data_IF_773400140062
#
_entry.id   IF_773400140062
#
_cell.length_a   1.000
_cell.length_b   1.000
_cell.length_c   1.000
_cell.angle_alpha   90.00
_cell.angle_beta   90.00
_cell.angle_gamma   90.00
#
_symmetry.space_group_name_H-M   'P 1'
#
loop_
_entity.id
_entity.type
_entity.pdbx_description
1 polymer ?
#
# COMPACT_ATOMS: atom_id res chain seq x y z
N UNK A 1 -2.71 8.40 -9.52
CA UNK A 1 -3.00 8.81 -7.88
C UNK A 1 -4.59 8.07 -8.02
N UNK A 2 -5.31 7.43 -7.50
CA UNK A 2 -6.18 6.64 -6.85
C UNK A 2 -7.01 7.78 -5.45
N UNK A 3 -8.14 8.43 -5.80
CA UNK A 3 -8.19 9.57 -4.69
C UNK A 3 -10.00 9.08 -4.21
N UNK A 4 -10.28 9.11 -3.12
CA UNK A 4 -11.94 9.39 -2.39
C UNK A 4 -12.40 10.77 -2.00
N UNK A 5 -13.16 11.50 -3.08
CA UNK A 5 -13.42 12.76 -2.64
C UNK A 5 -14.91 12.69 -1.88
N UNK A 6 -14.83 12.91 -0.53
CA UNK A 6 -16.34 13.22 -0.21
C UNK A 6 -17.30 14.67 -0.60
N UNK A 7 -16.69 15.37 -1.47
CA UNK A 7 -18.01 17.03 -1.76
C UNK A 7 -18.52 15.98 -3.30
N UNK A 8 -17.79 15.13 -4.16
CA UNK A 8 -18.34 14.52 -5.15
C UNK A 8 -19.47 13.85 -4.62
N UNK A 9 -19.16 13.08 -3.39
CA UNK A 9 -20.78 12.18 -2.84
C UNK A 9 -21.59 13.21 -2.39
N UNK A 10 -21.51 14.10 -2.11
CA UNK A 10 -22.60 15.30 -1.46
C UNK A 10 -23.05 15.39 -2.52
N UNK A 11 -22.33 16.83 -3.43
CA UNK A 11 -22.90 17.39 -4.34
C UNK A 11 -24.20 16.42 -5.32
N UNK A 12 -23.89 15.29 -6.08
CA UNK A 12 -24.24 14.09 -6.45
C UNK A 12 -24.80 13.35 -5.88
N UNK A 13 -25.27 13.10 -4.43
CA UNK A 13 -26.25 12.47 -3.58
C UNK A 13 -27.44 13.64 -3.85
N UNK A 14 -27.43 14.56 -3.92
CA UNK A 14 -28.57 15.94 -4.05
C UNK A 14 -29.22 15.84 -5.27
N UNK A 15 -28.70 14.95 -6.28
CA UNK A 15 -29.60 14.27 -7.73
C UNK A 15 -30.03 13.46 -7.67
N UNK A 16 -29.84 12.34 -6.52
CA UNK A 16 -31.25 11.29 -6.07
C UNK A 16 -30.33 10.03 -6.77
N UNK A 17 -29.26 9.78 -7.85
CA UNK A 17 -28.94 9.07 -8.41
C UNK A 17 -27.27 8.57 -8.20
N UNK A 18 -27.03 7.33 -8.29
CA UNK A 18 -25.68 6.99 -8.24
C UNK A 18 -24.57 6.65 -6.98
N UNK A 19 -24.36 5.63 -6.97
CA UNK A 19 -23.48 5.29 -5.84
C UNK A 19 -21.48 5.46 -6.94
N UNK A 20 -20.51 5.56 -6.16
CA UNK A 20 -19.55 6.46 -6.71
C UNK A 20 -18.60 5.54 -6.41
N UNK A 21 -17.38 4.86 -7.61
CA UNK A 21 -16.33 4.38 -6.76
C UNK A 21 -15.32 5.48 -7.21
N UNK A 22 -13.91 5.31 -6.16
CA UNK A 22 -12.89 6.22 -6.72
C UNK A 22 -12.21 6.34 -7.77
N UNK A 23 -11.66 7.75 -7.57
CA UNK A 23 -11.33 8.04 -9.50
C UNK A 23 -9.50 7.88 -9.24
N UNK A 24 -9.33 7.59 -10.76
CA UNK A 24 -7.88 7.80 -10.70
C UNK A 24 -7.62 9.08 -11.94
N UNK A 25 -6.55 9.84 -10.82
CA UNK A 25 -6.13 11.11 -11.90
C UNK A 25 -4.54 10.39 -12.11
N UNK A 26 -4.69 10.25 -13.69
CA UNK A 26 -3.60 10.38 -14.45
C UNK A 26 -2.81 11.05 -14.05
N UNK A 27 -1.42 10.93 -14.52
CA UNK A 27 -0.29 12.10 -15.14
C UNK A 27 -0.07 12.04 -16.05
N UNK A 28 0.61 13.04 -16.92
CA UNK A 28 0.94 13.06 -18.51
C UNK A 28 1.78 12.38 -18.86
N UNK A 29 1.09 11.63 -20.05
CA UNK A 29 1.60 10.20 -20.83
C UNK A 29 0.94 9.13 -19.94
N UNK A 30 -0.14 9.14 -18.83
CA UNK A 30 -0.64 8.01 -18.31
C UNK A 30 -1.67 7.08 -19.40
N UNK A 31 -0.60 5.93 -19.64
CA UNK A 31 -1.15 4.85 -20.34
C UNK A 31 -3.44 4.59 -20.00
N UNK A 32 -3.54 4.91 -18.58
CA UNK A 32 -5.01 4.80 -18.13
C UNK A 32 -6.12 5.76 -19.05
N UNK A 33 -5.24 6.64 -19.69
CA UNK A 33 -6.05 7.97 -20.54
C UNK A 33 -5.52 8.85 -19.88
N UNK A 34 -5.76 10.22 -20.36
CA UNK A 34 -5.49 11.61 -20.02
C UNK A 34 -6.34 12.48 -19.46
N UNK A 35 -7.47 11.77 -18.98
CA UNK A 35 -8.46 12.18 -18.11
C UNK A 35 -8.88 11.28 -16.87
N UNK A 36 -9.18 12.08 -16.42
CA UNK A 36 -9.99 11.44 -14.91
C UNK A 36 -10.77 10.45 -14.71
N UNK A 37 -10.60 9.22 -14.42
CA UNK A 37 -12.08 8.35 -14.74
C UNK A 37 -12.13 7.58 -13.32
N UNK A 38 -13.37 7.18 -13.29
CA UNK A 38 -14.00 6.16 -11.88
C UNK A 38 -13.12 5.09 -12.33
N UNK A 39 -12.92 4.23 -11.11
CA UNK A 39 -12.17 2.67 -10.99
C UNK A 39 -13.14 1.99 -11.70
N UNK A 40 -14.78 2.19 -12.08
CA UNK A 40 -15.50 1.27 -13.11
C UNK A 40 -15.52 1.42 -14.13
N UNK A 41 -14.55 2.42 -14.36
CA UNK A 41 -14.27 2.78 -16.35
C UNK A 41 -13.06 1.30 -16.37
N UNK A 42 -12.41 1.32 -15.36
CA UNK A 42 -10.91 -0.08 -15.50
C UNK A 42 -11.41 -1.51 -15.04
N UNK A 43 -12.35 -1.60 -14.42
CA UNK A 43 -12.67 -3.19 -13.14
C UNK A 43 -14.44 -2.63 -12.99
N UNK A 44 -14.98 -3.76 -13.69
CA UNK A 44 -16.44 -4.04 -13.96
C UNK A 44 -16.70 -3.66 -12.76
N UNK A 45 -18.05 -2.98 -12.05
CA UNK A 45 -18.56 -3.14 -10.71
C UNK A 45 -20.22 -3.67 -10.61
N UNK A 46 -20.49 -4.46 -11.76
CA UNK A 46 -21.78 -5.03 -11.70
C UNK A 46 -22.78 -5.23 -10.41
N UNK A 47 -22.11 -5.46 -9.35
CA UNK A 47 -22.84 -5.75 -8.10
C UNK A 47 -22.65 -4.48 -7.73
N UNK A 48 -21.33 -3.33 -7.87
CA UNK A 48 -21.92 -2.51 -6.76
C UNK A 48 -20.96 -2.46 -5.59
N UNK A 49 -19.68 -3.40 -5.18
CA UNK A 49 -19.07 -3.32 -4.52
C UNK A 49 -17.83 -2.32 -4.11
N UNK A 50 -17.28 -1.80 -4.98
CA UNK A 50 -16.48 -0.59 -5.32
C UNK A 50 -16.92 0.59 -5.18
N UNK A 51 -18.58 0.71 -5.11
CA UNK A 51 -19.01 2.09 -4.58
C UNK A 51 -18.42 2.37 -3.34
N UNK A 52 -18.33 3.74 -3.14
CA UNK A 52 -17.74 3.89 -1.68
C UNK A 52 -16.64 3.55 -1.25
N UNK A 53 -15.81 2.77 -2.19
CA UNK A 53 -14.34 1.86 -1.87
C UNK A 53 -13.89 3.21 -1.18
N UNK A 54 -12.91 2.50 -0.41
CA UNK A 54 -11.72 3.50 -0.15
C UNK A 54 -10.39 2.73 -0.82
N UNK A 55 -9.44 3.98 -1.59
CA UNK A 55 -7.89 3.35 -1.76
C UNK A 55 -7.29 3.38 -0.35
N UNK A 56 -6.57 2.15 -0.38
CA UNK A 56 -5.83 2.01 0.82
C UNK A 56 -4.53 1.62 0.72
N UNK A 57 -3.91 1.55 -0.72
CA UNK A 57 -2.01 0.78 -0.98
C UNK A 57 -2.91 0.37 -2.05
N UNK A 58 -1.72 0.68 -3.03
CA UNK A 58 -1.20 -0.26 -4.09
C UNK A 58 0.14 -0.40 -4.16
N UNK A 59 0.50 -1.41 -5.32
CA UNK A 59 1.34 -1.82 -5.45
C UNK A 59 1.62 -2.72 -6.27
N UNK A 60 2.54 -2.76 -7.33
CA UNK A 60 2.88 -3.74 -8.72
C UNK A 60 1.74 -3.78 -9.58
N UNK A 61 1.23 -2.80 -9.88
CA UNK A 61 0.00 -2.75 -10.80
C UNK A 61 -1.49 -3.01 -9.93
N UNK A 62 -1.54 -3.56 -8.69
CA UNK A 62 -2.65 -3.67 -8.26
C UNK A 62 -3.04 -2.56 -6.69
N UNK A 63 -4.21 -2.64 -6.51
CA UNK A 63 -5.04 -1.68 -5.68
C UNK A 63 -5.87 -2.58 -4.87
N UNK A 64 -5.73 -1.92 -3.54
CA UNK A 64 -6.13 -2.46 -2.34
C UNK A 64 -7.04 -1.48 -1.64
N UNK A 65 -8.55 -2.02 -1.88
CA UNK A 65 -9.77 -0.87 -1.56
C UNK A 65 -10.29 -1.81 -0.17
N UNK A 66 -10.49 -0.55 0.53
CA UNK A 66 -11.54 -1.11 1.81
C UNK A 66 -13.10 -0.68 1.43
N UNK A 67 -13.74 -2.01 1.20
CA UNK A 67 -14.98 -1.92 0.52
C UNK A 67 -16.27 -1.28 1.89
N UNK A 68 -17.36 -0.95 1.50
CA UNK A 68 -18.48 -0.38 2.55
C UNK A 68 -19.40 -1.87 1.83
N UNK A 69 -19.83 -2.34 3.68
CA UNK A 69 -21.02 -3.04 3.58
C UNK A 69 -22.11 -2.82 3.08
N UNK A 70 -22.78 -3.26 2.12
CA UNK A 70 -24.87 -3.03 1.24
C UNK A 70 -25.25 -2.59 2.37
N UNK A 71 -25.48 -3.84 3.43
CA UNK A 71 -26.35 -4.29 4.48
C UNK A 71 -26.07 -3.85 5.52
N UNK A 72 -25.85 -2.28 5.55
CA UNK A 72 -26.59 -1.05 6.78
C UNK A 72 -27.65 -1.46 6.75
N UNK A 73 -28.32 -2.34 7.82
CA UNK A 73 -29.62 -2.30 8.00
C UNK A 73 -29.80 -1.73 9.42
N UNK A 74 -30.90 -1.48 9.53
CA UNK A 74 -31.34 -0.09 10.11
C UNK A 74 -31.29 -1.01 12.12
N UNK A 75 -31.05 -2.23 11.53
CA UNK A 75 -31.07 -3.05 13.17
C UNK A 75 -30.11 -3.55 13.17
N UNK A 76 -28.94 -3.78 12.76
CA UNK A 76 -27.72 -4.17 12.60
C UNK A 76 -26.72 -2.89 13.60
N UNK A 77 -26.32 -3.56 14.92
CA UNK A 77 -25.21 -2.58 15.38
C UNK A 77 -23.81 -2.78 14.76
N UNK A 78 -23.53 -1.61 14.18
CA UNK A 78 -22.27 -1.30 13.61
C UNK A 78 -20.95 -1.69 14.04
N UNK A 79 -20.94 -2.24 15.21
CA UNK A 79 -19.78 -3.05 15.61
C UNK A 79 -19.83 -4.21 15.29
N UNK A 80 -20.85 -5.17 14.63
CA UNK A 80 -20.77 -6.68 13.89
C UNK A 80 -19.98 -7.09 12.63
N UNK A 81 -20.19 -5.73 11.37
CA UNK A 81 -19.89 -5.68 10.53
C UNK A 81 -18.34 -5.95 10.31
N UNK A 82 -17.90 -7.40 9.94
CA UNK A 82 -16.37 -7.98 9.77
C UNK A 82 -15.62 -6.41 8.83
N UNK A 83 -14.62 -6.06 8.80
CA UNK A 83 -13.71 -5.56 7.21
C UNK A 83 -13.83 -6.30 6.02
N UNK A 84 -13.80 -5.61 5.30
CA UNK A 84 -14.31 -5.79 3.63
C UNK A 84 -12.77 -5.73 2.71
N UNK A 85 -12.52 -5.82 2.14
CA UNK A 85 -11.47 -5.25 0.95
C UNK A 85 -11.70 -5.64 -0.13
N UNK A 86 -10.91 -5.29 -1.02
CA UNK A 86 -11.71 -5.47 -2.05
C UNK A 86 -9.79 -5.40 -2.66
N UNK A 87 -9.25 -6.31 -3.59
CA UNK A 87 -7.92 -6.16 -4.73
C UNK A 87 -8.31 -6.34 -5.98
N UNK A 88 -7.44 -4.88 -6.96
CA UNK A 88 -8.09 -4.87 -7.84
C UNK A 88 -7.02 -4.62 -8.30
N UNK A 89 -7.22 -5.08 -10.13
CA UNK A 89 -5.82 -4.74 -11.17
C UNK A 89 -6.65 -3.73 -12.49
N UNK A 90 -6.25 -2.40 -12.43
CA UNK A 90 -7.39 -1.78 -12.95
C UNK A 90 -6.80 -1.79 -15.14
N UNK A 91 -5.35 -2.37 -14.62
CA UNK A 91 -4.98 -2.81 -16.44
C UNK A 91 -5.09 -3.87 -16.82
N UNK A 92 -5.84 -4.70 -16.72
CA UNK A 92 -6.38 -6.26 -16.69
C UNK A 92 -7.70 -6.06 -16.61
N UNK A 93 -8.11 -5.49 -15.44
CA UNK A 93 -10.03 -5.45 -15.25
C UNK A 93 -10.13 -6.55 -13.99
N UNK A 94 -9.41 -7.17 -13.82
CA UNK A 94 -9.26 -7.90 -12.68
C UNK A 94 -9.75 -7.56 -11.23
N UNK A 95 -10.48 -8.27 -10.83
CA UNK A 95 -11.30 -7.80 -9.47
C UNK A 95 -11.42 -9.14 -8.54
N UNK A 96 -10.94 -8.87 -7.05
CA UNK A 96 -11.16 -9.99 -6.09
C UNK A 96 -11.80 -9.05 -4.89
N UNK A 97 -12.60 -9.64 -4.17
CA UNK A 97 -13.21 -9.09 -3.26
C UNK A 97 -12.94 -10.44 -2.25
N UNK A 98 -12.16 -9.90 -1.10
CA UNK A 98 -11.69 -10.72 -0.16
C UNK A 98 -12.74 -11.20 0.89
N UNK A 99 -13.26 -12.53 1.05
CA UNK A 99 -14.23 -12.64 1.95
C UNK A 99 -14.17 -11.99 3.73
N UNK A 100 -15.16 -11.66 4.02
CA UNK A 100 -15.07 -10.64 5.52
C UNK A 100 -14.37 -11.50 6.51
N UNK A 101 -13.60 -10.85 6.98
CA UNK A 101 -13.10 -11.16 8.09
C UNK A 101 -13.62 -11.04 9.43
N UNK A 102 -13.83 -12.22 10.26
CA UNK A 102 -14.30 -12.12 11.43
C UNK A 102 -13.97 -12.04 12.67
N UNK A 103 -13.43 -10.97 12.46
CA UNK A 103 -12.72 -10.15 13.76
C UNK A 103 -13.90 -9.29 14.45
N UNK A 104 -14.47 -10.27 15.54
CA UNK A 104 -15.44 -9.52 16.65
C UNK A 104 -14.87 -8.08 17.17
N UNK A 105 -13.68 -8.11 17.24
CA UNK A 105 -13.22 -7.28 18.03
C UNK A 105 -12.52 -5.65 17.34
N UNK A 106 -12.97 -6.16 15.87
CA UNK A 106 -12.51 -4.58 14.97
C UNK A 106 -13.47 -4.16 15.06
N UNK A 107 -13.57 -2.64 15.22
CA UNK A 107 -14.13 -1.61 14.66
C UNK A 107 -13.87 -1.04 13.47
N UNK A 108 -14.32 -0.81 12.40
CA UNK A 108 -13.49 -0.05 11.10
C UNK A 108 -12.49 1.00 11.05
N UNK A 109 -11.91 1.16 12.34
CA UNK A 109 -11.11 1.97 12.59
C UNK A 109 -9.60 0.99 12.99
N UNK A 110 -10.07 -0.17 13.31
CA UNK A 110 -8.96 -1.29 13.99
C UNK A 110 -7.80 -1.85 12.89
N UNK A 111 -7.68 -0.96 11.82
CA UNK A 111 -7.26 -1.55 10.87
C UNK A 111 -5.40 -0.21 11.01
N UNK A 112 -4.18 -1.21 11.11
CA UNK A 112 -2.96 -0.91 11.46
C UNK A 112 -1.87 -0.55 10.38
N UNK A 113 -2.36 -1.59 9.87
CA UNK A 113 -1.22 -1.57 8.22
C UNK A 113 -1.88 -3.11 7.52
N UNK A 114 -1.25 -2.93 6.41
CA UNK A 114 -1.90 -3.61 4.95
C UNK A 114 -0.35 -3.69 4.19
N UNK A 115 -0.39 -5.29 3.55
CA UNK A 115 0.42 -5.39 2.31
C UNK A 115 -0.04 -6.27 1.31
N UNK A 116 0.03 -5.82 -0.28
CA UNK A 116 -0.24 -6.68 -0.89
C UNK A 116 0.75 -6.99 -1.40
N UNK A 117 0.82 -8.65 -1.27
CA UNK A 117 1.58 -9.98 -1.86
C UNK A 117 1.58 -10.35 -3.29
N UNK A 118 2.34 -10.30 -3.88
CA UNK A 118 2.25 -10.85 -5.02
C UNK A 118 3.31 -12.73 -5.52
N UNK A 119 2.64 -12.85 -6.37
CA UNK A 119 3.24 -14.27 -6.91
C UNK A 119 4.64 -14.18 -7.05
N UNK A 120 5.25 -12.98 -7.37
CA UNK A 120 6.88 -12.96 -7.36
C UNK A 120 7.25 -12.82 -6.09
N UNK A 121 6.67 -12.34 -4.64
CA UNK A 121 7.33 -12.49 -3.49
C UNK A 121 7.66 -13.56 -2.91
N UNK A 122 7.01 -14.80 -3.51
CA UNK A 122 6.59 -15.82 -2.25
C UNK A 122 7.69 -16.99 -2.40
N UNK A 123 8.24 -16.76 -4.17
CA UNK A 123 8.96 -17.54 -4.91
C UNK A 123 10.73 -17.15 -4.55
N UNK A 124 11.15 -16.40 -3.44
CA UNK A 124 12.69 -15.99 -3.59
C UNK A 124 13.66 -17.18 -2.97
N UNK A 125 13.28 -18.07 -2.74
CA UNK A 125 13.90 -19.21 -2.31
C UNK A 125 13.36 -20.54 -2.23
N UNK A 126 14.31 -21.31 -3.61
CA UNK A 126 13.89 -22.71 -3.44
C UNK A 126 14.48 -23.43 -2.35
N UNK A 127 14.23 -25.08 -1.98
CA UNK A 127 14.98 -25.73 -1.18
C UNK A 127 16.65 -25.88 -1.54
N UNK A 128 17.25 -25.16 -2.44
CA UNK A 128 19.14 -25.91 -2.86
C UNK A 128 19.24 -24.35 -2.88
N UNK A 129 18.73 -23.28 -2.42
CA UNK A 129 19.26 -22.31 -1.98
C UNK A 129 19.27 -21.01 -3.44
N UNK A 130 19.56 -21.52 -4.27
CA UNK A 130 19.43 -20.49 -5.60
C UNK A 130 18.16 -19.69 -5.67
N UNK A 131 18.42 -18.64 -5.84
CA UNK A 131 17.74 -17.30 -6.15
C UNK A 131 17.12 -17.39 -7.65
N UNK A 132 15.97 -18.14 -7.85
CA UNK A 132 14.91 -17.62 -8.64
C UNK A 132 15.19 -16.17 -8.84
N UNK A 133 15.62 -15.78 -9.99
CA UNK A 133 15.00 -14.34 -10.41
C UNK A 133 13.52 -14.51 -10.41
N UNK A 134 13.03 -13.20 -9.85
CA UNK A 134 11.64 -12.73 -9.61
C UNK A 134 10.97 -13.39 -11.00
N UNK A 135 10.22 -14.10 -11.40
CA UNK A 135 9.12 -13.98 -13.27
C UNK A 135 8.64 -12.68 -13.57
N UNK A 136 9.08 -12.00 -14.12
CA UNK A 136 8.46 -10.65 -14.48
C UNK A 136 6.97 -10.40 -14.37
N UNK A 137 6.07 -11.71 -14.89
CA UNK A 137 4.77 -12.04 -15.22
C UNK A 137 3.92 -12.36 -13.95
N UNK A 138 5.13 -12.91 -12.81
CA UNK A 138 4.38 -13.09 -11.72
C UNK A 138 4.33 -11.46 -10.88
N UNK A 139 4.69 -10.97 -10.99
CA UNK A 139 4.85 -9.27 -10.16
C UNK A 139 3.49 -8.87 -9.86
N UNK A 140 2.96 -9.16 -10.91
CA UNK A 140 1.06 -8.47 -10.90
C UNK A 140 0.04 -9.37 -10.84
N UNK A 141 0.71 -10.63 -9.93
CA UNK A 141 -0.38 -11.14 -10.12
C UNK A 141 -0.68 -11.70 -8.21
N UNK A 142 -2.03 -11.46 -8.24
CA UNK A 142 -2.02 -11.25 -6.17
C UNK A 142 -2.31 -12.43 -5.97
N UNK A 143 -1.41 -12.60 -4.88
CA UNK A 143 -1.31 -13.80 -3.70
C UNK A 143 -1.69 -13.94 -2.85
N UNK A 144 -1.05 -13.21 -1.54
CA UNK A 144 -1.71 -13.54 -0.07
C UNK A 144 -1.74 -11.66 -0.04
N UNK A 145 -3.11 -10.92 1.07
CA UNK A 145 -3.02 -9.84 1.86
C UNK A 145 -3.01 -10.20 3.15
N UNK A 146 -1.44 -9.22 3.88
CA UNK A 146 -1.67 -9.32 4.82
C UNK A 146 -2.19 -7.78 5.64
N UNK A 147 -3.08 -8.46 6.67
CA UNK A 147 -3.50 -7.09 7.61
C UNK A 147 -3.18 -7.25 9.11
N UNK A 148 -2.58 -6.43 9.19
CA UNK A 148 -2.38 -5.77 10.72
C UNK A 148 -4.01 -5.20 11.54
N UNK A 149 -4.24 -5.85 12.28
CA UNK A 149 -5.56 -5.23 13.43
C UNK A 149 -4.60 -4.51 14.76
N UNK A 150 -5.53 -3.85 15.00
CA UNK A 150 -5.36 -3.14 16.78
C UNK A 150 -6.96 -3.44 17.12
N UNK A 151 -6.71 -4.20 19.05
CA UNK A 151 -8.32 -4.24 18.99
C UNK A 151 -8.61 -2.93 19.49
N UNK A 152 -10.15 -2.22 19.83
CA UNK A 152 -10.28 -1.37 20.68
C UNK A 152 -10.00 -1.29 22.14
N UNK A 153 -9.55 0.07 22.28
CA UNK A 153 -9.18 0.40 23.91
C UNK A 153 -10.11 -0.12 24.57
N UNK A 154 -11.48 -0.52 24.85
CA UNK A 154 -13.15 -0.87 25.30
C UNK A 154 -12.76 -2.22 25.78
N UNK A 155 -12.44 -3.01 24.26
CA UNK A 155 -12.84 -4.39 24.45
C UNK A 155 -11.38 -5.57 24.48
N UNK A 156 -10.39 -4.71 24.11
CA UNK A 156 -9.36 -5.73 25.31
C UNK A 156 -8.03 -5.58 26.45
N UNK A 157 -8.37 -6.43 27.45
CA UNK A 157 -7.17 -5.57 28.15
C UNK A 157 -6.03 -5.88 28.33
N UNK A 158 -5.59 -6.65 27.82
CA UNK A 158 -3.80 -6.67 26.32
C UNK A 158 -3.65 -6.17 25.27
N UNK A 159 -4.67 -5.16 24.85
CA UNK A 159 -3.50 -4.48 23.88
C UNK A 159 -2.88 -4.87 22.55
N UNK A 160 -2.61 -6.39 22.50
CA UNK A 160 -2.14 -6.53 21.33
C UNK A 160 -2.56 -6.88 20.00
N UNK A 161 -1.45 -6.84 19.23
CA UNK A 161 -1.65 -6.35 17.49
C UNK A 161 -2.15 -8.18 16.89
N UNK A 162 -2.70 -7.84 15.81
CA UNK A 162 -2.96 -9.46 15.40
C UNK A 162 -3.05 -9.48 13.98
N UNK A 163 -2.69 -10.33 12.74
CA UNK A 163 -2.38 -10.58 11.60
C UNK A 163 -3.29 -11.64 11.40
N UNK A 164 -3.33 -10.72 10.33
CA UNK A 164 -4.51 -11.45 9.78
C UNK A 164 -3.73 -11.96 8.01
N UNK A 165 -3.72 -13.42 7.75
CA UNK A 165 -3.37 -13.58 6.14
C UNK A 165 -4.11 -14.57 4.90
N UNK A 166 -4.61 -13.59 4.35
CA UNK A 166 -5.57 -14.28 3.37
C UNK A 166 -4.57 -14.79 2.23
N UNK A 167 -5.03 -15.63 2.10
CA UNK A 167 -4.37 -16.67 0.62
C UNK A 167 -5.49 -16.48 -0.67
N UNK A 168 -5.00 -15.70 -1.65
CA UNK A 168 -5.55 -16.14 -2.78
C UNK A 168 -6.07 -17.48 -3.31
N UNK A 169 -5.12 -18.12 -3.49
CA UNK A 169 -5.63 -19.64 -4.35
C UNK A 169 -6.40 -20.64 -3.26
N UNK A 170 -6.39 -20.34 -1.79
CA UNK A 170 -7.18 -21.29 -0.86
C UNK A 170 -8.52 -20.41 -0.72
N UNK A 171 -8.57 -18.90 -0.98
CA UNK A 171 -9.66 -17.74 -0.78
C UNK A 171 -9.92 -17.48 0.85
N UNK A 172 -9.02 -17.92 1.56
CA UNK A 172 -9.35 -18.01 3.08
C UNK A 172 -8.38 -17.19 3.90
N UNK A 173 -8.84 -16.59 5.15
CA UNK A 173 -8.15 -16.01 5.85
C UNK A 173 -7.37 -17.54 6.88
N UNK A 174 -6.21 -17.16 6.97
CA UNK A 174 -5.50 -18.02 8.21
C UNK A 174 -6.08 -17.36 9.38
N UNK A 175 -5.61 -18.38 10.57
CA UNK A 175 -5.74 -17.72 11.86
C UNK A 175 -4.84 -16.99 12.07
N UNK A 176 -5.82 -15.62 12.99
CA UNK A 176 -5.22 -14.62 13.21
C UNK A 176 -3.85 -14.89 14.37
N UNK A 177 -2.27 -14.50 14.04
CA UNK A 177 -1.62 -14.57 14.71
C UNK A 177 -1.46 -13.17 16.02
N UNK A 178 -1.88 -13.45 17.27
CA UNK A 178 -1.02 -12.50 18.14
C UNK A 178 0.17 -12.29 18.22
N UNK A 179 0.67 -10.99 17.98
CA UNK A 179 1.97 -10.85 18.75
C UNK A 179 1.63 -8.98 19.53
N UNK A 180 2.45 -9.15 20.51
CA UNK A 180 2.94 -7.59 21.18
C UNK A 180 1.89 -7.13 21.48
N UNK A 181 1.88 -6.40 23.10
CA UNK A 181 0.95 -5.01 23.14
C UNK A 181 1.22 -3.97 22.38
N UNK A 182 -0.06 -3.74 21.30
CA UNK A 182 -0.20 -2.15 20.50
C UNK A 182 0.92 -1.16 21.43
N UNK A 183 1.87 -1.13 21.14
CA UNK A 183 2.57 0.24 21.16
C UNK A 183 1.36 1.59 21.16
N UNK A 184 1.60 2.79 21.67
CA UNK A 184 0.68 3.49 21.36
C UNK A 184 1.34 4.90 20.29
N UNK A 185 0.92 5.05 19.22
CA UNK A 185 1.00 5.75 18.08
C UNK A 185 1.41 5.28 16.40
N UNK A 186 0.77 4.00 16.43
CA UNK A 186 1.41 2.81 15.29
C UNK A 186 0.48 3.89 14.10
N UNK A 187 0.94 4.35 13.02
CA UNK A 187 0.51 5.03 11.54
C UNK A 187 0.39 3.82 11.26
N UNK A 188 -1.29 4.00 10.38
CA UNK A 188 -2.05 2.82 9.20
C UNK A 188 -0.61 3.32 7.76
N UNK A 189 0.07 2.32 7.63
CA UNK A 189 0.38 2.41 6.46
C UNK A 189 0.78 0.78 6.08
N UNK A 190 1.12 0.91 4.40
CA UNK A 190 1.45 0.46 3.52
C UNK A 190 2.39 -0.69 4.09
N UNK A 191 2.88 -2.00 3.66
CA UNK A 191 4.33 -2.45 3.99
C UNK A 191 5.25 -2.07 2.81
N UNK A 192 6.18 -2.18 2.94
CA UNK A 192 7.35 -2.50 2.14
C UNK A 192 7.61 -4.08 1.96
N UNK A 193 7.24 -4.50 0.98
CA UNK A 193 7.79 -6.25 0.65
C UNK A 193 8.63 -6.38 0.08
N UNK A 194 9.78 -7.06 0.61
CA UNK A 194 11.15 -7.63 0.44
C UNK A 194 11.51 -8.47 0.51
N UNK A 195 12.22 -9.00 0.15
CA UNK A 195 13.00 -10.53 0.27
C UNK A 195 12.06 -11.68 0.99
N UNK A 196 10.96 -12.01 0.10
CA UNK A 196 9.99 -12.86 1.12
C UNK A 196 9.50 -12.78 2.19
N UNK A 197 9.32 -11.09 2.93
CA UNK A 197 9.02 -10.63 3.71
C UNK A 197 8.21 -8.84 3.47
N UNK A 198 7.10 -8.80 4.75
CA UNK A 198 6.73 -7.66 4.66
C UNK A 198 7.29 -6.83 5.93
N UNK A 199 7.36 -5.87 5.39
CA UNK A 199 8.09 -4.80 6.52
C UNK A 199 7.40 -3.37 6.90
N UNK A 200 6.79 -3.39 7.95
CA UNK A 200 6.53 -1.99 8.50
C UNK A 200 7.20 -1.47 9.64
N UNK A 201 7.41 -0.03 9.53
CA UNK A 201 7.90 1.18 9.80
C UNK A 201 6.62 1.05 11.27
N UNK A 202 7.29 1.18 12.65
CA UNK A 202 6.58 1.71 13.76
C UNK A 202 7.05 2.39 14.84
N UNK A 203 6.20 3.39 15.16
CA UNK A 203 6.79 4.69 16.23
C UNK A 203 6.11 4.43 17.67
N UNK A 204 7.33 3.85 18.77
CA UNK A 204 6.74 3.84 19.63
C UNK A 204 6.99 5.54 20.64
N UNK A 205 5.57 5.66 20.36
CA UNK A 205 5.75 7.05 21.65
C UNK A 205 5.10 6.65 22.80
N UNK A 206 6.61 7.10 23.38
CA UNK A 206 6.72 7.02 24.95
C UNK A 206 6.55 8.24 25.31
N UNK A 207 5.39 8.05 26.64
CA UNK A 207 4.85 9.35 27.02
C UNK A 207 5.53 10.99 26.94
N UNK A 208 4.38 11.86 26.60
CA UNK A 208 4.64 13.33 26.65
C UNK A 208 6.25 13.35 27.66
N UNK A 209 6.15 13.58 28.71
CA UNK A 209 7.47 13.78 29.87
C UNK A 209 8.50 13.41 29.25
N UNK A 210 9.00 12.19 28.33
CA UNK A 210 10.16 11.24 28.16
C UNK A 210 9.93 11.64 26.73
N UNK A 211 10.49 12.37 26.12
CA UNK A 211 10.48 13.49 24.64
C UNK A 211 11.50 12.27 23.35
N UNK A 212 11.38 10.87 23.44
CA UNK A 212 11.99 10.04 22.82
C UNK A 212 11.20 9.22 21.58
N UNK A 213 11.18 9.28 21.01
CA UNK A 213 10.56 8.84 19.83
C UNK A 213 11.28 7.16 19.55
N UNK A 214 10.84 5.99 19.70
CA UNK A 214 11.82 4.88 19.64
C UNK A 214 10.89 4.13 17.86
N UNK A 215 11.95 3.95 17.25
CA UNK A 215 11.14 3.16 16.08
C UNK A 215 11.70 2.06 15.95
N UNK A 216 10.49 1.20 15.21
CA UNK A 216 10.60 -0.62 15.47
C UNK A 216 10.26 -0.99 13.75
N UNK A 217 11.08 -1.64 13.56
CA UNK A 217 10.23 -2.86 12.26
C UNK A 217 9.77 -4.05 12.50
N UNK A 218 8.72 -4.23 11.75
CA UNK A 218 7.60 -5.37 11.83
C UNK A 218 7.99 -5.81 10.90
N UNK A 219 8.77 -7.07 10.96
CA UNK A 219 8.64 -7.92 9.84
C UNK A 219 7.80 -9.27 9.93
N UNK A 220 7.20 -9.81 9.00
CA UNK A 220 6.54 -11.13 8.61
C UNK A 220 7.38 -11.36 7.48
N UNK A 221 7.75 -13.11 7.36
CA UNK A 221 7.77 -13.59 6.70
C UNK A 221 6.66 -13.97 5.83
N UNK A 222 6.50 -14.45 4.69
CA UNK A 222 5.57 -14.09 4.10
C UNK A 222 5.51 -15.90 3.63
N UNK A 223 6.27 -16.71 4.15
CA UNK A 223 6.02 -18.15 3.77
C UNK A 223 5.80 -18.85 4.75
N UNK A 224 5.84 -18.27 6.55
CA UNK A 224 5.78 -19.04 7.05
C UNK A 224 4.56 -18.44 8.03
N UNK A 225 4.20 -16.61 7.66
CA UNK A 225 3.75 -16.18 8.55
C UNK A 225 4.21 -15.18 9.71
N UNK A 226 5.88 -16.08 10.64
CA UNK A 226 6.68 -15.45 11.00
C UNK A 226 7.03 -14.44 11.35
N UNK A 227 6.30 -13.57 12.55
CA UNK A 227 6.49 -12.40 12.63
C UNK A 227 7.92 -11.82 13.68
N UNK A 228 8.71 -10.85 13.36
CA UNK A 228 9.66 -10.21 14.50
C UNK A 228 9.58 -9.24 14.15
N UNK A 229 10.22 -8.81 15.63
CA UNK A 229 10.22 -7.35 16.15
C UNK A 229 11.30 -6.48 16.24
N UNK A 230 12.00 -5.76 15.67
CA UNK A 230 13.69 -5.22 15.43
C UNK A 230 13.37 -3.84 16.03
N UNK A 231 14.12 -2.96 17.19
CA UNK A 231 14.45 -1.58 17.26
C UNK A 231 15.47 -1.21 16.10
N UNK A 232 15.08 -0.11 16.10
CA UNK A 232 16.28 0.41 15.13
C UNK A 232 17.08 1.63 16.05
N UNK A 233 18.01 1.31 16.64
CA UNK A 233 19.55 2.08 16.49
C UNK A 233 19.20 3.53 16.27
N UNK A 234 19.54 4.47 17.18
CA UNK A 234 19.68 5.74 16.97
C UNK A 234 19.72 6.64 16.08
N UNK A 235 18.50 6.23 15.13
CA UNK A 235 18.13 6.77 14.18
C UNK A 235 16.95 7.99 14.52
N UNK A 236 17.66 9.09 13.74
CA UNK A 236 16.82 10.51 14.43
C UNK A 236 15.73 10.37 12.89
N UNK A 237 14.67 10.52 13.25
CA UNK A 237 13.65 10.09 12.78
C UNK A 237 12.73 11.52 12.23
N UNK A 238 12.63 12.43 11.02
CA UNK A 238 11.74 13.65 10.95
C UNK A 238 10.10 13.03 11.12
N UNK A 239 9.19 13.76 10.91
CA UNK A 239 8.31 14.19 10.24
C UNK A 239 7.72 13.13 9.12
N UNK A 240 6.20 12.17 9.24
CA UNK A 240 6.02 11.46 8.42
C UNK A 240 7.32 10.49 7.79
N UNK A 241 7.72 9.75 8.55
CA UNK A 241 8.36 8.84 8.05
C UNK A 241 7.65 7.03 7.62
N UNK A 242 8.06 6.75 6.46
CA UNK A 242 7.80 6.02 5.53
C UNK A 242 9.16 4.87 5.26
N UNK A 243 8.88 3.86 5.33
CA UNK A 243 9.57 2.41 5.06
C UNK A 243 9.42 2.35 3.23
N UNK A 244 10.59 2.45 2.46
CA UNK A 244 10.57 1.86 1.44
C UNK A 244 11.65 0.95 0.81
N UNK A 245 11.63 0.79 -0.15
CA UNK A 245 13.10 0.13 -0.79
C UNK A 245 13.64 0.87 -1.65
N UNK A 246 15.15 0.83 -1.53
CA UNK A 246 15.88 1.99 -2.34
C UNK A 246 15.85 1.24 -3.89
N UNK A 247 16.65 2.02 -4.59
CA UNK A 247 16.71 1.51 -6.44
C UNK A 247 17.78 0.03 -6.19
N UNK A 248 18.86 0.66 -5.02
CA UNK A 248 19.70 -0.75 -4.43
C UNK A 248 18.96 -2.31 -4.16
N UNK A 249 17.91 -2.43 -4.37
CA UNK A 249 16.76 -3.18 -3.52
C UNK A 249 17.51 -3.45 -2.36
N UNK A 250 17.80 -2.34 -1.33
CA UNK A 250 17.71 -2.24 0.28
C UNK A 250 16.62 -1.73 1.11
N UNK A 251 16.21 -1.65 2.04
CA UNK A 251 15.48 -1.43 2.93
C UNK A 251 15.93 0.21 3.67
N UNK A 252 15.06 1.46 3.38
CA UNK A 252 15.48 2.53 3.84
C UNK A 252 14.32 2.98 4.48
N UNK A 253 14.75 4.12 5.04
CA UNK A 253 13.74 4.92 5.73
C UNK A 253 13.51 6.33 5.47
N UNK A 254 12.55 6.95 5.07
CA UNK A 254 12.71 8.59 4.69
C UNK A 254 11.74 9.38 5.51
N UNK A 255 12.42 10.36 5.95
CA UNK A 255 11.27 11.37 6.59
C UNK A 255 11.92 12.92 6.29
N UNK A 256 10.57 13.79 6.55
CA UNK A 256 10.74 14.98 6.40
C UNK A 256 11.78 15.67 7.56
N UNK A 257 12.59 16.31 7.69
CA UNK A 257 13.15 17.13 8.91
C UNK A 257 13.99 18.13 8.32
N UNK A 258 12.64 19.27 8.74
CA UNK A 258 13.08 20.85 8.25
C UNK A 258 12.67 21.11 6.98
N UNK A 259 13.56 21.54 6.11
CA UNK A 259 13.92 21.90 4.63
C UNK A 259 14.36 20.71 4.42
N UNK A 260 14.24 19.50 4.81
CA UNK A 260 15.40 17.95 3.85
C UNK A 260 14.79 16.70 3.87
N UNK A 261 14.69 16.53 3.28
CA UNK A 261 14.27 14.57 3.27
C UNK A 261 15.21 13.85 3.68
N UNK A 262 15.11 13.42 4.97
CA UNK A 262 16.37 12.21 5.21
C UNK A 262 16.11 11.42 4.78
N UNK A 263 17.29 10.30 4.64
CA UNK A 263 17.22 8.67 3.71
C UNK A 263 18.25 8.05 4.32
N UNK A 264 17.76 7.42 5.63
CA UNK A 264 18.82 6.53 6.47
C UNK A 264 18.16 5.02 5.54
N UNK A 265 19.59 4.38 5.29
CA UNK A 265 19.54 2.61 4.32
C UNK A 265 20.04 1.57 5.86
N UNK A 266 19.60 0.82 5.22
CA UNK A 266 20.16 -0.66 5.86
C UNK A 266 21.09 -1.24 5.08
N UNK A 267 22.20 -1.30 6.09
CA UNK A 267 23.55 -2.50 5.12
C UNK A 267 23.45 -3.98 5.58
N UNK A 268 23.78 -4.08 5.19
CA UNK A 268 24.21 -5.86 5.32
C UNK A 268 25.49 -5.80 6.37
N UNK A 269 24.64 -6.66 7.32
CA UNK A 269 25.22 -6.78 9.08
C UNK A 269 24.56 -6.86 9.86
N UNK A 270 23.23 -7.08 9.85
CA UNK A 270 22.61 -7.49 10.69
C UNK A 270 21.72 -5.98 11.19
N UNK A 271 20.97 -6.54 12.58
CA UNK A 271 19.62 -5.33 13.07
C UNK A 271 19.74 -3.91 13.43
N UNK A 272 21.81 -3.34 13.88
CA UNK A 272 22.36 -2.70 14.31
C UNK A 272 22.90 -1.50 12.76
N UNK A 273 22.66 -1.87 12.34
CA UNK A 273 23.53 -1.29 10.64
C UNK A 273 22.67 -0.65 9.34
N UNK A 274 21.83 0.60 10.50
CA UNK A 274 21.41 1.48 9.96
C UNK A 274 22.65 2.90 9.76
N UNK A 275 22.08 3.05 8.29
CA UNK A 275 23.57 4.01 8.09
C UNK A 275 22.40 5.37 7.82
N UNK A 276 22.83 6.84 7.74
CA UNK A 276 22.34 8.19 7.81
C UNK A 276 22.95 8.17 6.09
N UNK A 277 22.30 7.51 5.23
CA UNK A 277 22.99 7.60 3.73
C UNK A 277 22.64 9.16 3.36
N UNK A 278 21.78 9.85 2.96
CA UNK A 278 21.49 11.44 2.13
C UNK A 278 20.15 12.18 3.46
N UNK A 279 20.82 13.78 3.27
CA UNK A 279 19.56 14.82 3.22
C UNK A 279 19.89 15.26 1.94
N UNK A 280 18.42 15.25 1.43
CA UNK A 280 18.58 16.05 0.42
C UNK A 280 17.51 17.21 0.28
N UNK A 281 17.92 18.78 0.08
CA UNK A 281 17.25 19.27 0.44
C UNK A 281 16.24 19.78 -0.44
N UNK A 282 14.80 20.29 0.03
CA UNK A 282 13.59 20.64 -0.62
C UNK A 282 13.50 22.19 -1.21
N UNK A 283 13.92 22.19 -2.63
CA UNK A 283 14.16 23.31 -2.80
C UNK A 283 12.83 24.72 -2.26
N UNK A 284 13.93 25.70 -1.96
CA UNK A 284 13.15 27.10 -1.67
C UNK A 284 12.84 27.92 -2.42
N UNK A 285 12.47 27.62 -3.57
CA UNK A 285 12.08 28.14 -4.94
C UNK A 285 10.39 27.53 -4.50
N UNK A 286 9.86 26.88 -3.41
CA UNK A 286 8.34 26.87 -3.66
C UNK A 286 8.48 27.94 -2.26
N UNK A 287 6.93 29.03 -2.29
CA UNK A 287 6.73 30.25 -2.23
C UNK A 287 6.76 29.56 -0.63
N UNK A 288 7.40 30.55 0.40
CA UNK A 288 7.25 29.97 1.80
C UNK A 288 5.44 29.83 2.58
N UNK A 289 4.44 30.41 1.69
CA UNK A 289 2.99 30.20 1.77
C UNK A 289 2.75 28.74 1.54
N UNK A 290 3.11 27.64 0.85
CA UNK A 290 2.69 26.34 0.37
C UNK A 290 3.17 25.56 1.15
N UNK A 291 4.12 25.66 2.17
CA UNK A 291 4.68 24.96 2.74
C UNK A 291 4.15 24.44 4.58
N UNK A 292 2.76 24.73 4.61
CA UNK A 292 2.46 24.81 5.48
C UNK A 292 1.35 23.65 6.00
N UNK A 293 1.23 22.87 4.56
CA UNK A 293 0.72 21.48 4.85
C UNK A 293 1.29 20.38 3.75
N UNK A 294 2.22 19.82 3.90
CA UNK A 294 2.69 18.64 2.60
C UNK A 294 2.44 17.13 3.41
N UNK A 295 1.27 16.45 2.55
CA UNK A 295 0.89 15.36 2.18
C UNK A 295 2.37 14.32 1.87
N UNK A 296 2.97 13.59 2.49
CA UNK A 296 4.23 12.57 1.74
C UNK A 296 3.22 11.59 1.63
N UNK A 297 4.13 11.02 0.35
CA UNK A 297 3.18 9.54 0.01
C UNK A 297 4.97 9.17 -0.42
N UNK A 298 5.08 7.41 0.15
CA UNK A 298 5.90 7.06 -0.96
C UNK A 298 5.31 6.20 -2.30
N UNK A 299 6.84 6.00 -3.03
CA UNK A 299 5.78 6.31 -4.34
C UNK A 299 7.37 5.17 -5.23
N UNK A 300 7.62 3.56 -4.73
CA UNK A 300 8.29 2.93 -5.15
C UNK A 300 9.36 3.22 -5.85
N UNK A 301 10.50 2.09 -5.56
CA UNK A 301 11.76 2.31 -6.22
C UNK A 301 12.43 3.55 -5.79
N UNK A 302 12.84 4.36 -4.68
CA UNK A 302 13.11 5.72 -4.23
C UNK A 302 12.60 6.88 -4.90
N UNK A 303 11.65 6.90 -4.85
CA UNK A 303 10.90 7.87 -5.41
C UNK A 303 9.80 8.20 -4.52
N UNK A 304 9.51 9.46 -4.04
CA UNK A 304 8.37 10.13 -3.05
C UNK A 304 7.46 11.02 -3.78
N UNK A 305 6.32 10.64 -3.46
CA UNK A 305 5.16 11.62 -4.00
C UNK A 305 5.04 12.95 -2.95
N UNK A 306 5.09 14.29 -3.39
CA UNK A 306 4.55 15.41 -2.33
C UNK A 306 3.08 15.87 -2.88
N UNK A 307 1.87 16.08 -1.91
CA UNK A 307 1.16 16.89 -2.70
C UNK A 307 1.05 17.68 -1.42
N UNK A 308 1.39 19.59 -2.11
CA UNK A 308 1.20 20.50 -1.72
C UNK A 308 -0.53 20.82 -1.28
N UNK A 309 -0.50 21.63 -0.63
CA UNK A 309 -2.06 22.42 -0.19
C UNK A 309 -2.67 23.11 -1.10
N UNK A 310 -1.79 23.70 -2.24
CA UNK A 310 -2.39 24.14 -3.43
C UNK A 310 -2.52 23.27 -4.51
N UNK A 311 -2.51 22.55 -4.87
CA UNK A 311 -2.87 20.76 -5.53
C UNK A 311 -1.81 20.47 -6.23
N UNK A 312 -0.66 21.14 -6.43
CA UNK A 312 0.90 20.78 -7.37
C UNK A 312 1.32 19.22 -6.79
N UNK A 313 1.27 18.34 -7.18
CA UNK A 313 2.21 17.08 -6.96
C UNK A 313 3.39 17.43 -7.24
N UNK A 314 4.63 17.11 -6.77
CA UNK A 314 5.48 16.25 -7.61
C UNK A 314 6.37 15.25 -6.33
N UNK A 315 6.94 15.00 -7.31
CA UNK A 315 7.92 14.13 -7.92
C UNK A 315 9.16 14.09 -7.20
N UNK A 316 9.91 13.69 -6.17
CA UNK A 316 10.86 14.10 -5.51
C UNK A 316 11.77 12.24 -5.59
N UNK A 317 12.79 12.03 -6.70
CA UNK A 317 14.39 10.97 -7.07
C UNK A 317 14.79 11.37 -5.88
N UNK A 318 14.74 10.38 -4.76
CA UNK A 318 15.53 9.98 -3.60
C UNK A 318 16.90 9.98 -4.30
N UNK A 319 17.33 9.76 -5.48
CA UNK A 319 18.72 9.18 -5.94
C UNK A 319 19.18 10.26 -7.00
N UNK A 320 18.59 10.92 -7.34
CA UNK A 320 19.01 12.23 -8.88
C UNK A 320 18.54 13.25 -7.32
N UNK A 321 18.31 13.33 -6.28
CA UNK A 321 18.05 14.45 -5.49
C UNK A 321 17.49 15.52 -6.38
N UNK A 322 16.32 15.30 -7.22
CA UNK A 322 15.41 16.44 -8.13
C UNK A 322 14.01 16.00 -7.67
N UNK A 323 13.87 17.25 -7.55
CA UNK A 323 12.11 17.56 -7.41
C UNK A 323 11.35 18.08 -8.52
N UNK A 324 10.56 17.20 -9.15
CA UNK A 324 10.12 17.49 -10.73
C UNK A 324 8.45 17.43 -9.92
N UNK A 325 7.33 18.74 -11.02
CA UNK A 325 5.78 18.66 -10.76
C UNK A 325 5.53 17.96 -11.58
N UNK A 326 4.55 16.98 -11.55
CA UNK A 326 4.63 15.89 -12.37
C UNK A 326 2.85 16.38 -13.11
N UNK A 327 2.00 17.49 -11.84
CA UNK A 327 0.51 17.36 -12.17
C UNK A 327 -0.06 18.18 -11.13
N UNK A 328 -0.70 18.70 -11.87
CA UNK A 328 -1.84 19.89 -10.88
C UNK A 328 -3.26 19.24 -10.44
N UNK A 329 -3.35 19.24 -9.28
CA UNK A 329 -5.04 19.04 -8.93
C UNK A 329 -5.80 19.96 -9.03
N UNK A 330 -7.21 20.36 -9.41
CA UNK A 330 -8.22 21.32 -9.64
C UNK A 330 -7.88 21.90 -8.18
N UNK A 331 -7.96 23.17 -8.06
CA UNK A 331 -8.06 23.76 -6.66
C UNK A 331 -9.52 23.77 -6.13
N UNK A 332 -10.68 23.79 -6.50
CA UNK A 332 -11.87 23.30 -6.29
C UNK A 332 -11.94 21.96 -5.50
N UNK A 333 -11.50 20.52 -5.50
CA UNK A 333 -11.01 19.66 -4.42
C UNK A 333 -10.16 20.17 -3.69
N UNK A 334 -9.35 21.09 -3.64
CA UNK A 334 -8.66 20.86 -2.44
C UNK A 334 -8.87 21.69 -0.81
N UNK A 335 -10.23 22.87 -1.23
CA UNK A 335 -10.77 23.37 -0.49
C UNK A 335 -11.57 22.06 0.69
N UNK A 336 -11.76 21.29 0.08
CA UNK A 336 -12.45 19.87 0.48
C UNK A 336 -11.71 18.70 1.03
N UNK A 337 -12.42 17.91 1.91
CA UNK A 337 -11.44 16.93 2.40
C UNK A 337 -11.43 16.11 1.90
N UNK A 338 -10.53 15.94 0.93
CA UNK A 338 -9.43 14.45 0.65
C UNK A 338 -9.48 13.36 1.98
N UNK A 339 -10.24 12.53 1.57
CA UNK A 339 -9.96 11.51 2.97
C UNK A 339 -8.42 10.48 2.76
N UNK A 340 -8.59 9.66 1.33
CA UNK A 340 -7.47 9.05 1.24
C UNK A 340 -6.54 9.06 0.20
N UNK A 341 -5.68 9.37 -0.20
CA UNK A 341 -4.72 9.15 -1.75
C UNK A 341 -3.80 8.38 -1.82
N UNK A 342 -4.12 7.38 -2.92
CA UNK A 342 -3.47 6.41 -3.19
C UNK A 342 -2.67 6.76 -3.98
N UNK A 343 -1.07 6.57 -4.13
CA UNK A 343 -0.15 6.55 -5.89
C UNK A 343 -0.07 5.27 -6.40
N UNK A 344 -0.17 5.29 -7.46
CA UNK A 344 -0.19 4.12 -8.11
C UNK A 344 0.43 4.10 -9.64
N UNK A 345 1.33 2.75 -9.51
CA UNK A 345 2.25 2.46 -10.58
C UNK A 345 2.02 1.39 -11.00
N UNK A 346 2.63 1.20 -12.56
CA UNK A 346 2.68 0.00 -13.58
C UNK A 346 3.80 0.13 -14.07
N UNK A 347 4.54 -0.89 -14.01
CA UNK A 347 5.64 -0.88 -15.18
C UNK A 347 4.66 -1.84 -16.33
N UNK A 348 4.60 -1.21 -17.13
CA UNK A 348 3.84 -1.72 -18.37
C UNK A 348 4.75 -2.20 -18.91
N UNK A 349 5.76 -1.49 -19.24
CA UNK A 349 6.84 -2.54 -20.26
C UNK A 349 7.53 -3.68 -19.68
N UNK A 350 7.18 -4.38 -18.96
CA UNK A 350 7.61 -5.42 -17.67
C UNK A 350 5.76 -6.32 -17.73
N UNK A 351 4.94 -5.59 -17.56
CA UNK A 351 3.94 -6.41 -17.51
C UNK A 351 3.79 -7.08 -19.13
N UNK A 352 3.60 -6.08 -20.04
CA UNK A 352 3.20 -6.66 -21.61
C UNK A 352 4.58 -7.52 -22.12
N UNK A 353 5.64 -7.53 -21.95
CA UNK A 353 6.54 -8.43 -21.85
C UNK A 353 6.46 -9.68 -21.48
N UNK A 354 6.37 -9.60 -19.93
CA UNK A 354 5.52 -10.71 -19.40
C UNK A 354 4.64 -11.80 -19.84
N UNK A 355 3.28 -10.84 -20.18
CA UNK A 355 2.25 -11.59 -20.82
C UNK A 355 2.64 -12.50 -22.27
N UNK A 356 3.61 -11.62 -23.28
CA UNK A 356 4.46 -12.10 -24.27
C UNK A 356 4.96 -13.53 -23.75
N UNK A 357 5.74 -13.87 -23.13
CA UNK A 357 6.39 -15.14 -22.71
C UNK A 357 5.54 -15.98 -21.94
N UNK A 358 4.59 -15.21 -21.10
CA UNK A 358 3.53 -16.83 -21.04
C UNK A 358 3.03 -16.72 -21.96
N UNK A 359 2.58 -16.34 -23.24
CA UNK A 359 1.91 -17.34 -24.20
C UNK A 359 2.80 -17.94 -25.12
N UNK A 360 3.92 -17.29 -24.73
CA UNK A 360 4.70 -18.57 -25.79
C UNK A 360 5.10 -20.33 -24.77
N UNK A 361 5.35 -19.63 -23.32
CA UNK A 361 5.39 -20.91 -22.95
C UNK A 361 4.13 -22.08 -23.08
N UNK A 362 3.02 -21.42 -22.67
CA UNK A 362 1.70 -22.21 -22.93
C UNK A 362 1.59 -22.55 -24.58
N UNK A 363 2.23 -22.25 -25.54
CA UNK A 363 1.98 -22.44 -26.89
C UNK A 363 2.90 -23.66 -27.07
N UNK A 364 4.24 -23.98 -26.23
CA UNK A 364 5.14 -25.24 -26.30
C UNK A 364 4.19 -26.03 -25.46
N UNK A 365 3.38 -26.17 -24.34
CA UNK A 365 2.99 -27.34 -23.95
C UNK A 365 1.50 -27.98 -24.85
N UNK A 366 0.99 -27.20 -25.88
CA UNK A 366 0.30 -27.70 -27.03
C UNK A 366 0.87 -28.79 -28.13
N UNK A 367 2.00 -28.71 -28.05
CA UNK A 367 2.43 -29.43 -29.27
C UNK A 367 3.10 -30.79 -29.29
N UNK A 368 3.15 -31.44 -27.85
CA UNK A 368 3.68 -32.23 -27.37
C UNK A 368 2.93 -33.80 -27.10
N UNK A 369 1.13 -33.40 -27.87
CA UNK A 369 0.20 -34.57 -27.36
C UNK A 369 -0.80 -35.15 -28.97
N UNK A 370 0.54 -35.50 -30.03
CA UNK A 370 0.04 -35.85 -31.04
C UNK A 370 1.34 -36.72 -31.75
N UNK A 371 1.39 -38.29 -31.58
CA UNK A 371 1.89 -39.38 -31.34
C UNK A 371 1.66 -40.96 -30.34
N UNK A 372 1.76 -41.82 -30.73
CA UNK A 372 0.94 -42.48 -31.97
C UNK A 372 0.41 -44.04 -31.35
N UNK A 373 -0.83 -44.03 -31.96
CA UNK A 373 -1.25 -45.44 -32.20
C UNK A 373 -0.52 -46.45 -33.13
N UNK A 374 0.14 -47.60 -32.40
CA UNK A 374 0.12 -48.62 -33.51
C UNK A 374 -0.47 -50.08 -32.75
#
# INVERSE_FOLDING_TARGET
MFVRCEMMMKTRTMQRGSAFAPTFFPTPGSLLGPTDRALTSFVADDDGDFNYAEPLAARCGLVLMGLVPKTIGLDAPSSKTGHLFGVCNPVTGERRVVTPMNCVTCRRQCVAGYAIVTAADINSVDLNGDHRLPQPSRRHLFSQLLIITCPSPAECNNGDLHLHSYCASTRRWSAPTSWCRAPRGMVVSSAAVHQGAAHWLYANLITPMEAREEFYILNVELATTRVSFTKIPAVKVGQTPFLCISKEGRLSITSVFGMHVQVWTRQDGGPASWLRARLIPIPIAMPDAMVQREDWYEFNGGVMLVLYRGGDVFVLDLEKKVIEKIMAFPPRLLGTRFVTMVPYEMDLSEFFVSQLDGRLARGKSHIGAVKEYK
#
